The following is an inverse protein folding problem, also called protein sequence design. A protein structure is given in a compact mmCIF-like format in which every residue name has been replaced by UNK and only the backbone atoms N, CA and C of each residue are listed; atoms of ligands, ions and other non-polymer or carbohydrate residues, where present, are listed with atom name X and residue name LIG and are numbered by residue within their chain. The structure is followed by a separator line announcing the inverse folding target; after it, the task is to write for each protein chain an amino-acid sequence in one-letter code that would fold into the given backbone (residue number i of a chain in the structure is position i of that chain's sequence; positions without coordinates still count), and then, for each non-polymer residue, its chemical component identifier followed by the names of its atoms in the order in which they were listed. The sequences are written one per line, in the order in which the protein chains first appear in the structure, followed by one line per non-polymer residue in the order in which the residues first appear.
data_IF_027622544684
#
_entry.id   IF_027622544684
#
_cell.length_a   1.000
_cell.length_b   1.000
_cell.length_c   1.000
_cell.angle_alpha   90.00
_cell.angle_beta   90.00
_cell.angle_gamma   90.00
#
_symmetry.space_group_name_H-M   'P 1'
#
loop_
_entity.id
_entity.type
_entity.pdbx_description
1 polymer ?
#
# COMPACT_ATOMS: atom_id res chain seq x y z
N UNK A 1 27.99 -2.74 10.20
CA UNK A 1 27.04 -4.14 10.83
C UNK A 1 25.96 -3.07 10.96
N UNK A 2 25.04 -3.46 10.19
CA UNK A 2 23.40 -2.49 10.47
C UNK A 2 22.79 -3.23 11.90
N UNK A 3 22.02 -2.11 12.67
CA UNK A 3 21.94 -2.42 13.93
C UNK A 3 20.09 -2.80 13.61
N UNK A 4 20.08 -4.03 14.62
CA UNK A 4 18.64 -3.62 14.12
C UNK A 4 17.37 -2.43 15.07
N UNK A 5 16.85 -2.32 14.50
CA UNK A 5 15.93 -0.59 14.40
C UNK A 5 14.68 -0.95 14.46
N UNK A 6 13.73 -1.00 15.87
CA UNK A 6 12.44 -1.67 15.85
C UNK A 6 11.74 -0.76 15.20
N UNK A 7 12.23 0.22 14.19
CA UNK A 7 10.83 1.43 13.36
C UNK A 7 11.27 0.76 12.17
N UNK A 8 11.98 -0.08 11.34
CA UNK A 8 12.30 -0.36 10.08
C UNK A 8 12.38 -1.85 10.45
N UNK A 9 11.73 -3.00 9.46
CA UNK A 9 11.25 -3.63 9.75
C UNK A 9 12.14 -4.43 8.79
N UNK A 10 12.79 -3.92 7.88
CA UNK A 10 13.81 -3.95 6.85
C UNK A 10 15.20 -4.21 7.10
N UNK A 11 15.04 -4.36 8.40
CA UNK A 11 16.52 -4.38 9.08
C UNK A 11 16.79 -6.01 8.98
N UNK A 12 15.64 -6.76 9.67
CA UNK A 12 15.95 -8.34 9.41
C UNK A 12 16.00 -8.89 8.13
N UNK A 13 15.44 -8.61 7.36
CA UNK A 13 15.36 -9.11 5.78
C UNK A 13 16.88 -8.62 5.22
N UNK A 14 17.17 -7.50 5.27
CA UNK A 14 19.00 -7.36 4.95
C UNK A 14 19.91 -8.11 5.87
N UNK A 15 19.69 -8.38 6.92
CA UNK A 15 20.51 -8.83 7.71
C UNK A 15 20.70 -10.69 7.71
N UNK A 16 19.31 -11.29 6.71
CA UNK A 16 20.06 -12.53 6.33
C UNK A 16 19.67 -12.33 5.16
N UNK A 17 20.04 -11.98 4.14
CA UNK A 17 19.83 -11.72 3.07
C UNK A 17 21.46 -11.59 3.17
N UNK A 18 21.99 -10.48 3.60
CA UNK A 18 23.62 -10.74 3.90
C UNK A 18 24.16 -11.63 4.07
N UNK A 19 23.66 -12.49 4.82
CA UNK A 19 24.12 -13.58 5.96
C UNK A 19 24.15 -14.95 4.89
N UNK A 20 23.00 -15.19 3.90
CA UNK A 20 22.89 -16.26 3.63
C UNK A 20 23.89 -15.74 1.68
N UNK A 21 24.43 -14.73 1.20
CA UNK A 21 25.11 -14.12 0.40
C UNK A 21 27.12 -14.89 1.02
N UNK A 22 26.55 -14.22 2.31
CA UNK A 22 28.31 -14.92 3.15
C UNK A 22 28.65 -16.19 3.53
N UNK A 23 26.91 -17.32 3.00
CA UNK A 23 27.39 -18.38 3.93
C UNK A 23 28.19 -18.91 4.26
N UNK A 24 29.45 -18.97 3.15
CA UNK A 24 30.69 -19.89 2.94
C UNK A 24 31.70 -18.94 4.03
N UNK A 25 31.60 -17.38 4.24
CA UNK A 25 32.65 -17.19 4.87
C UNK A 25 32.21 -16.94 6.47
N UNK A 26 30.97 -17.18 6.30
CA UNK A 26 30.22 -17.43 7.73
C UNK A 26 30.55 -18.30 8.90
N UNK A 27 30.76 -19.76 7.49
CA UNK A 27 31.02 -20.96 7.95
C UNK A 27 32.68 -21.05 8.05
N UNK A 28 33.22 -20.80 7.61
CA UNK A 28 34.80 -20.50 7.68
C UNK A 28 35.39 -19.36 8.80
N UNK A 29 34.52 -18.81 9.35
CA UNK A 29 34.72 -17.99 10.32
C UNK A 29 34.10 -18.69 11.97
N UNK A 30 32.96 -19.89 11.58
CA UNK A 30 32.94 -20.60 12.77
C UNK A 30 34.21 -21.09 12.78
N UNK A 31 34.75 -21.80 11.77
CA UNK A 31 35.71 -23.11 12.32
C UNK A 31 37.18 -22.32 12.44
N UNK A 32 37.45 -20.76 12.36
CA UNK A 32 38.42 -20.70 12.66
C UNK A 32 38.52 -20.46 14.48
N UNK A 33 40.07 -21.28 14.91
CA UNK A 33 39.79 -21.34 16.40
C UNK A 33 40.29 -20.02 17.05
N UNK A 34 40.76 -18.76 16.24
CA UNK A 34 41.20 -17.22 16.60
C UNK A 34 40.08 -16.44 16.93
N UNK A 35 38.43 -16.93 16.35
CA UNK A 35 37.61 -16.36 16.49
C UNK A 35 36.61 -16.44 17.76
N UNK A 36 37.15 -17.62 18.16
CA UNK A 36 36.18 -18.40 19.43
C UNK A 36 35.21 -18.40 19.94
N UNK A 37 34.13 -18.26 18.31
CA UNK A 37 32.69 -18.41 18.21
C UNK A 37 32.20 -19.79 19.31
N UNK A 38 31.52 -19.33 20.34
CA UNK A 38 30.58 -21.02 21.23
C UNK A 38 29.41 -21.51 20.44
N UNK A 39 29.89 -22.96 19.98
CA UNK A 39 28.89 -23.47 19.70
C UNK A 39 27.69 -23.24 19.71
N UNK A 40 26.89 -22.49 20.61
CA UNK A 40 25.19 -22.60 20.64
C UNK A 40 25.23 -21.28 19.80
N UNK A 41 26.56 -20.17 18.93
CA UNK A 41 25.91 -19.05 18.67
C UNK A 41 26.44 -19.75 16.79
N UNK A 42 26.67 -20.94 16.91
CA UNK A 42 26.56 -21.12 15.13
C UNK A 42 25.47 -21.77 14.52
N UNK A 43 25.18 -21.40 13.23
CA UNK A 43 23.71 -21.81 12.92
C UNK A 43 24.02 -23.24 12.39
N UNK A 44 23.00 -23.85 12.49
CA UNK A 44 22.83 -25.22 12.42
C UNK A 44 22.93 -25.24 10.54
N UNK A 45 23.10 -26.57 9.96
CA UNK A 45 22.71 -26.86 8.44
C UNK A 45 20.62 -26.27 7.98
N UNK A 46 20.24 -26.53 9.41
CA UNK A 46 18.74 -26.52 9.47
C UNK A 46 18.62 -24.62 9.03
N UNK A 47 19.36 -23.91 10.14
CA UNK A 47 19.02 -22.68 9.73
C UNK A 47 19.52 -21.91 8.55
N UNK A 48 20.38 -22.78 8.03
CA UNK A 48 21.17 -22.25 6.66
C UNK A 48 20.47 -22.89 5.73
N UNK A 49 19.33 -24.06 5.92
CA UNK A 49 18.03 -24.46 4.60
C UNK A 49 16.86 -23.49 4.98
N UNK A 50 16.66 -22.90 6.31
CA UNK A 50 15.32 -22.10 6.84
C UNK A 50 15.75 -20.50 6.15
N UNK A 51 16.93 -20.01 6.28
CA UNK A 51 17.27 -18.41 6.27
C UNK A 51 16.22 -18.21 4.86
N UNK A 52 16.66 -18.88 3.38
CA UNK A 52 16.69 -18.24 2.46
C UNK A 52 14.52 -18.54 1.54
N UNK A 53 13.84 -19.15 2.93
CA UNK A 53 12.78 -19.37 2.77
C UNK A 53 12.19 -18.28 3.75
N UNK A 54 12.76 -17.71 4.62
CA UNK A 54 12.63 -16.81 4.96
C UNK A 54 12.78 -15.37 5.62
N UNK A 55 13.69 -15.52 4.06
CA UNK A 55 13.40 -14.36 2.97
C UNK A 55 12.73 -13.72 2.29
N UNK A 56 12.36 -15.52 1.61
CA UNK A 56 11.21 -15.18 0.41
C UNK A 56 9.41 -14.89 1.30
N UNK A 57 9.66 -15.21 1.84
CA UNK A 57 8.30 -14.71 2.93
C UNK A 57 8.54 -13.24 3.08
N UNK A 58 9.43 -12.85 3.70
CA UNK A 58 9.86 -11.24 4.49
C UNK A 58 10.11 -10.79 3.15
N UNK A 59 10.65 -10.70 1.95
CA UNK A 59 11.03 -9.82 0.66
C UNK A 59 9.57 -8.93 0.88
N UNK A 60 8.15 -9.65 0.06
CA UNK A 60 6.95 -8.98 0.09
C UNK A 60 6.56 -7.76 0.89
N UNK A 61 7.14 -8.09 2.26
CA UNK A 61 7.28 -6.71 3.16
C UNK A 61 7.71 -5.61 2.71
N UNK A 62 9.13 -6.39 2.80
CA UNK A 62 10.46 -5.33 2.48
C UNK A 62 9.95 -4.60 1.08
N UNK A 63 9.76 -5.27 0.18
CA UNK A 63 9.10 -4.27 -1.28
C UNK A 63 8.20 -3.59 -0.91
N UNK A 64 7.38 -3.50 -0.27
CA UNK A 64 5.59 -2.54 0.31
C UNK A 64 6.53 -1.92 0.95
N UNK A 65 7.29 -2.15 2.37
CA UNK A 65 7.65 -0.99 2.93
C UNK A 65 8.69 0.17 2.26
N UNK A 66 9.74 -0.57 1.02
CA UNK A 66 10.27 0.77 0.30
C UNK A 66 9.77 1.18 -0.13
N UNK A 67 8.51 0.53 -1.34
CA UNK A 67 7.45 1.53 -2.38
C UNK A 67 6.81 2.31 -1.62
N UNK A 68 6.18 1.91 0.03
CA UNK A 68 5.67 3.31 0.39
C UNK A 68 6.83 4.29 1.26
N UNK A 69 8.17 3.91 1.17
CA UNK A 69 8.73 4.80 1.97
C UNK A 69 9.32 6.15 0.87
N UNK A 70 9.13 5.64 -0.89
CA UNK A 70 9.43 6.27 -1.64
C UNK A 70 9.04 7.71 -1.51
N UNK A 71 9.97 8.57 -2.45
CA UNK A 71 9.20 10.13 -2.97
C UNK A 71 7.87 10.03 -3.19
N UNK A 72 7.71 9.57 -4.39
CA UNK A 72 7.03 9.14 -5.11
C UNK A 72 5.36 8.27 -4.64
N UNK A 73 5.33 8.17 -3.14
CA UNK A 73 4.41 7.25 -2.54
C UNK A 73 3.19 7.90 -2.59
N UNK A 74 2.01 7.26 -3.13
CA UNK A 74 0.72 7.97 -2.77
C UNK A 74 -0.24 7.42 -1.93
N UNK A 75 -1.36 7.95 -1.24
CA UNK A 75 -2.40 7.34 -0.91
C UNK A 75 -3.32 5.82 -1.92
N UNK A 76 -3.43 6.58 -3.13
CA UNK A 76 -3.85 5.45 -4.19
C UNK A 76 -2.65 4.59 -4.26
N UNK A 77 -1.48 4.36 -3.68
CA UNK A 77 -1.01 3.32 -3.78
C UNK A 77 -1.16 2.04 -2.85
N UNK A 78 -2.01 2.36 -1.38
CA UNK A 78 -2.11 1.76 -0.37
C UNK A 78 -2.75 0.67 -0.04
N UNK A 79 -3.92 0.66 -1.16
CA UNK A 79 -4.65 -0.47 -1.02
C UNK A 79 -4.01 -1.87 -2.27
N UNK A 80 -3.66 -0.95 -3.43
CA UNK A 80 -2.96 -1.97 -4.56
C UNK A 80 -2.19 -2.40 -3.81
N UNK A 81 -1.08 -2.07 -3.22
CA UNK A 81 0.44 -2.19 -2.42
C UNK A 81 0.29 -3.37 -1.65
N UNK A 82 -0.56 -3.28 -0.40
CA UNK A 82 -1.36 -4.12 0.43
C UNK A 82 -1.54 -5.45 -0.26
N UNK A 83 -2.52 -5.08 -1.01
CA UNK A 83 -3.08 -6.67 -2.02
C UNK A 83 -1.94 -7.49 -2.47
N UNK A 84 -0.86 -6.56 -3.24
CA UNK A 84 -0.08 -6.94 -3.85
C UNK A 84 0.95 -7.99 -3.28
N UNK A 85 1.70 -7.30 -1.74
CA UNK A 85 1.91 -7.84 -0.72
C UNK A 85 1.20 -9.35 -0.34
N UNK A 86 0.32 -9.23 -0.01
CA UNK A 86 -0.36 -10.51 0.19
C UNK A 86 -0.49 -11.38 -0.58
N UNK A 87 -0.63 -11.51 -1.73
CA UNK A 87 -0.90 -12.11 -3.17
C UNK A 87 0.43 -12.69 -3.05
N UNK A 88 1.26 -12.17 -2.91
CA UNK A 88 3.20 -12.27 -2.92
C UNK A 88 3.40 -13.52 -2.11
N UNK A 89 2.99 -13.17 -0.45
CA UNK A 89 3.26 -14.08 0.59
C UNK A 89 2.27 -15.15 0.41
N UNK A 90 1.21 -15.27 -0.11
CA UNK A 90 0.71 -16.54 -0.14
C UNK A 90 1.20 -17.71 -1.58
N UNK A 91 1.74 -16.70 -2.32
CA UNK A 91 2.75 -17.69 -3.43
C UNK A 91 4.00 -18.29 -2.73
N UNK A 92 4.27 -17.76 -1.97
CA UNK A 92 5.24 -18.50 -0.91
C UNK A 92 5.01 -19.75 -0.87
N UNK A 93 6.29 -20.41 -0.85
CA UNK A 93 6.21 -22.46 -0.84
C UNK A 93 6.12 -22.42 1.07
N UNK A 94 5.39 -23.60 1.49
CA UNK A 94 4.71 -23.61 3.18
C UNK A 94 6.00 -24.93 3.35
N UNK A 95 6.75 -25.46 2.63
CA UNK A 95 7.62 -26.01 3.11
C UNK A 95 8.49 -25.91 4.31
N UNK A 96 8.43 -26.55 5.31
CA UNK A 96 9.63 -26.13 6.88
C UNK A 96 9.13 -24.76 6.96
N UNK A 97 7.89 -23.70 6.38
CA UNK A 97 7.44 -22.24 6.99
C UNK A 97 6.37 -22.03 7.44
N UNK A 98 5.60 -23.57 7.20
CA UNK A 98 4.18 -23.15 7.00
C UNK A 98 3.62 -22.43 7.85
N UNK A 99 3.45 -22.94 9.13
CA UNK A 99 3.43 -22.27 10.55
C UNK A 99 3.84 -20.55 10.67
N UNK A 100 4.75 -20.15 10.24
CA UNK A 100 5.81 -19.17 9.97
C UNK A 100 4.54 -18.08 9.52
N UNK A 101 4.36 -18.85 8.13
CA UNK A 101 3.87 -18.05 6.86
C UNK A 101 2.35 -17.98 7.37
N UNK A 102 1.15 -18.61 7.71
CA UNK A 102 0.19 -18.85 8.67
C UNK A 102 -0.27 -17.70 9.24
N UNK A 103 0.91 -17.68 10.40
CA UNK A 103 0.59 -16.85 11.76
C UNK A 103 1.11 -14.84 11.02
N UNK A 104 1.85 -15.12 10.00
CA UNK A 104 2.14 -13.70 9.14
C UNK A 104 0.94 -13.15 8.46
N UNK A 105 0.37 -14.38 7.81
CA UNK A 105 -0.79 -13.87 7.19
C UNK A 105 -2.25 -13.28 7.99
N UNK A 106 -2.11 -14.15 9.07
CA UNK A 106 -3.15 -13.58 9.93
C UNK A 106 -2.89 -12.79 11.00
N UNK A 107 -1.55 -12.42 11.55
CA UNK A 107 -0.69 -10.78 11.90
C UNK A 107 -1.37 -9.80 10.55
N UNK A 108 -1.03 -10.08 9.47
CA UNK A 108 -1.41 -9.06 8.23
C UNK A 108 -2.94 -8.60 8.27
N UNK A 109 -3.70 -9.82 8.06
CA UNK A 109 -5.13 -9.73 8.19
C UNK A 109 -5.93 -8.92 9.34
N UNK A 110 -5.29 -9.27 10.48
CA UNK A 110 -5.83 -8.50 11.77
C UNK A 110 -5.37 -6.89 11.80
N UNK A 111 -4.15 -6.48 11.29
CA UNK A 111 -3.46 -5.25 10.95
C UNK A 111 -4.70 -4.36 10.22
N UNK A 112 -5.02 -5.12 8.92
CA UNK A 112 -5.57 -4.32 7.45
C UNK A 112 -7.69 -4.69 7.82
N UNK A 113 -7.44 -5.19 8.44
CA UNK A 113 -9.23 -5.73 8.67
C UNK A 113 -9.77 -4.90 10.20
N UNK A 114 -8.97 -4.63 10.78
CA UNK A 114 -9.66 -4.19 12.07
C UNK A 114 -9.90 -5.24 13.40
N UNK A 115 -8.74 -5.98 13.73
CA UNK A 115 -8.87 -6.42 14.59
C UNK A 115 -8.32 -6.29 15.91
N UNK A 116 -7.27 -4.96 15.84
CA UNK A 116 -6.72 -4.44 17.06
C UNK A 116 -6.96 -2.91 16.94
N UNK A 117 -7.27 -2.30 17.95
CA UNK A 117 -7.98 -1.08 18.29
C UNK A 117 -6.73 0.30 18.32
N UNK A 118 -5.43 -0.45 17.68
CA UNK A 118 -4.19 0.69 17.51
C UNK A 118 -4.01 0.31 16.02
N UNK A 119 -4.93 0.16 15.15
CA UNK A 119 -4.18 0.31 13.75
C UNK A 119 -4.74 0.99 13.28
N UNK A 120 -4.24 2.03 12.64
CA UNK A 120 -4.06 2.90 11.76
C UNK A 120 -4.76 3.00 10.34
N UNK A 121 -5.04 1.28 10.31
CA UNK A 121 -5.12 0.66 8.51
C UNK A 121 -6.15 0.05 8.84
N UNK A 122 -7.21 0.42 10.08
CA UNK A 122 -8.17 -0.69 9.71
C UNK A 122 -9.76 -0.49 8.70
N UNK A 123 -9.80 -1.77 8.27
CA UNK A 123 -10.83 -1.46 6.64
C UNK A 123 -9.90 -0.68 5.65
N UNK A 124 -9.16 -0.42 5.38
CA UNK A 124 -8.74 0.46 4.49
C UNK A 124 -9.31 0.45 3.67
N UNK A 125 -10.38 -0.87 2.72
CA UNK A 125 -11.11 -0.45 1.53
C UNK A 125 -12.61 -0.03 2.18
N UNK A 126 -12.68 -0.27 3.02
CA UNK A 126 -13.96 0.92 3.73
C UNK A 126 -13.12 2.38 3.81
N UNK A 127 -12.47 2.51 3.62
CA UNK A 127 -11.88 4.41 4.59
C UNK A 127 -12.11 4.91 3.23
N UNK A 128 -12.91 6.15 3.09
CA UNK A 128 -13.15 6.87 1.84
C UNK A 128 -12.01 7.52 1.39
N UNK A 129 -10.51 8.08 1.90
CA UNK A 129 -9.78 8.72 1.40
C UNK A 129 -8.87 7.52 1.18
N UNK A 130 -8.39 6.81 0.97
CA UNK A 130 -8.38 5.30 0.57
C UNK A 130 -8.79 4.86 -0.54
N UNK A 131 -9.94 4.53 -0.77
CA UNK A 131 -10.85 4.27 -1.72
C UNK A 131 -11.24 4.86 -2.78
N UNK A 132 -10.91 6.63 -2.59
CA UNK A 132 -11.21 7.55 -3.53
C UNK A 132 -9.88 7.89 -4.38
N UNK A 133 -8.80 8.22 -3.51
CA UNK A 133 -7.45 8.41 -3.92
C UNK A 133 -7.21 7.13 -4.89
N UNK A 134 -7.43 5.42 -4.43
CA UNK A 134 -7.27 4.82 -5.56
C UNK A 134 -8.12 4.43 -6.78
N UNK A 135 -9.42 4.93 -6.43
CA UNK A 135 -10.35 4.89 -8.04
C UNK A 135 -9.76 5.96 -8.50
N UNK A 136 -9.68 7.22 -8.26
CA UNK A 136 -9.05 7.91 -9.24
C UNK A 136 -7.87 8.14 -9.86
N UNK A 137 -6.76 7.21 -9.53
CA UNK A 137 -6.00 7.12 -9.68
C UNK A 137 -6.24 6.01 -11.20
N UNK A 138 -6.01 6.26 -12.66
CA UNK A 138 -5.89 5.90 -13.65
C UNK A 138 -5.14 4.26 -13.72
N UNK A 139 -4.09 3.85 -12.92
CA UNK A 139 -3.09 2.91 -12.59
C UNK A 139 -3.67 1.98 -12.05
N UNK A 140 -4.79 1.64 -11.42
CA UNK A 140 -5.17 0.93 -10.52
C UNK A 140 -7.07 1.08 -10.62
N UNK A 141 -7.63 2.17 -10.90
CA UNK A 141 -8.84 1.89 -10.46
C UNK A 141 -9.70 1.08 -9.76
N UNK A 142 -11.08 -0.04 -10.31
CA UNK A 142 -11.27 -0.75 -9.09
C UNK A 142 -10.83 -2.43 -9.45
N UNK A 143 -9.87 -1.91 -10.29
CA UNK A 143 -8.39 -3.39 -9.89
C UNK A 143 -7.71 -3.11 -9.06
N UNK A 144 -7.23 -2.35 -8.41
CA UNK A 144 -6.15 -2.70 -7.38
C UNK A 144 -7.13 -2.81 -5.99
N UNK A 145 -8.52 -2.94 -5.94
CA UNK A 145 -8.92 -3.66 -5.04
C UNK A 145 -9.30 -5.00 -4.60
N UNK A 146 -8.31 -5.71 -3.54
CA UNK A 146 -8.51 -7.08 -2.82
C UNK A 146 -10.29 -7.60 -3.35
N UNK A 147 -11.20 -6.73 -2.36
CA UNK A 147 -12.42 -7.24 -2.51
C UNK A 147 -12.84 -6.09 -3.55
N UNK A 148 -13.54 -7.10 -4.46
CA UNK A 148 -14.22 -6.54 -5.24
C UNK A 148 -15.65 -5.63 -5.07
N UNK A 149 -16.41 -6.05 -4.46
CA UNK A 149 -17.22 -5.47 -4.10
C UNK A 149 -17.24 -4.12 -3.86
N UNK A 150 -16.27 -3.89 -2.39
CA UNK A 150 -15.66 -2.84 -1.77
C UNK A 150 -15.26 -1.80 -2.83
N UNK A 151 -14.53 -2.41 -4.14
CA UNK A 151 -14.48 -1.28 -5.32
C UNK A 151 -15.02 -1.23 -6.10
N UNK A 152 -16.00 -1.79 -6.09
CA UNK A 152 -17.55 -1.25 -7.11
C UNK A 152 -18.15 -0.05 -6.52
N UNK A 153 -18.47 -0.22 -4.71
CA UNK A 153 -19.39 0.04 -3.80
C UNK A 153 -18.46 1.82 -3.68
N UNK A 154 -17.26 1.80 -4.08
CA UNK A 154 -16.39 2.96 -3.54
C UNK A 154 -16.84 3.42 -4.91
N UNK A 155 -16.48 3.02 -6.08
CA UNK A 155 -17.21 3.78 -7.36
C UNK A 155 -17.88 4.42 -7.60
N UNK A 156 -19.46 3.51 -7.06
CA UNK A 156 -21.06 3.82 -7.50
C UNK A 156 -21.09 5.36 -6.66
N UNK A 157 -20.38 5.12 -5.12
CA UNK A 157 -19.97 6.59 -3.90
C UNK A 157 -19.51 7.44 -4.62
N UNK A 158 -18.66 7.12 -5.42
CA UNK A 158 -17.66 8.58 -6.04
C UNK A 158 -18.26 9.37 -7.48
N UNK A 159 -19.38 8.33 -8.19
CA UNK A 159 -20.09 9.07 -9.13
C UNK A 159 -21.41 9.21 -8.55
N UNK A 160 -21.99 8.87 -7.33
CA UNK A 160 -22.85 9.84 -6.65
C UNK A 160 -22.23 10.95 -6.30
N UNK A 161 -21.23 11.07 -5.59
CA UNK A 161 -20.63 12.70 -5.12
C UNK A 161 -20.28 12.94 -7.07
N UNK A 162 -19.50 12.78 -7.49
CA UNK A 162 -19.42 13.89 -8.60
C UNK A 162 -20.58 14.44 -9.29
N UNK A 163 -21.77 13.77 -9.30
CA UNK A 163 -23.06 13.87 -9.81
C UNK A 163 -23.71 15.59 -9.11
N UNK A 164 -23.70 14.94 -7.97
CA UNK A 164 -23.75 15.78 -6.69
C UNK A 164 -23.29 17.52 -6.83
N UNK A 165 -22.32 16.90 -6.79
CA UNK A 165 -21.43 18.44 -7.50
C UNK A 165 -21.58 19.28 -8.53
N UNK A 166 -21.88 18.42 -9.80
CA UNK A 166 -21.94 19.04 -11.11
C UNK A 166 -23.59 19.16 -11.01
N UNK A 167 -24.81 18.92 -10.13
CA UNK A 167 -26.05 19.56 -10.34
C UNK A 167 -25.85 20.67 -9.15
N UNK A 168 -24.96 20.73 -8.28
CA UNK A 168 -24.81 21.81 -7.48
C UNK A 168 -24.60 23.46 -8.72
N UNK A 169 -23.59 23.35 -9.60
CA UNK A 169 -23.02 24.02 -10.18
C UNK A 169 -23.71 24.79 -11.10
N UNK A 170 -24.92 23.71 -11.93
CA UNK A 170 -25.72 23.85 -12.80
C UNK A 170 -26.52 24.97 -12.05
N UNK A 171 -27.04 24.88 -10.56
CA UNK A 171 -28.26 25.65 -9.97
C UNK A 171 -27.82 26.83 -9.38
N UNK A 172 -26.16 26.77 -9.70
CA UNK A 172 -25.47 28.60 -9.00
C UNK A 172 -25.07 28.85 -10.27
N UNK A 173 -25.08 28.54 -11.32
CA UNK A 173 -24.70 29.09 -12.65
C UNK A 173 -26.25 29.46 -13.52
N UNK A 174 -27.26 28.69 -13.44
CA UNK A 174 -28.26 29.41 -13.83
C UNK A 174 -29.01 30.86 -13.27
N UNK A 175 -28.95 31.13 -12.03
CA UNK A 175 -29.26 32.07 -11.13
C UNK A 175 -28.39 33.39 -11.55
N UNK A 176 -26.54 33.09 -12.07
CA UNK A 176 -26.56 34.47 -12.62
C UNK A 176 -26.45 35.02 -13.84
N UNK A 177 -27.10 34.19 -15.06
CA UNK A 177 -27.38 34.38 -15.86
C UNK A 177 -28.65 34.95 -16.50
N UNK A 178 -30.02 35.25 -14.86
CA UNK A 178 -31.05 35.59 -14.95
C UNK A 178 -31.33 37.32 -14.99
N UNK A 179 -29.60 37.81 -14.45
CA UNK A 179 -30.02 39.25 -13.71
C UNK A 179 -29.38 40.01 -14.96
N UNK A 180 -29.48 40.11 -16.04
CA UNK A 180 -29.25 40.57 -17.05
C UNK A 180 -30.74 41.78 -17.37
N UNK A 181 -31.10 42.67 -16.95
CA UNK A 181 -32.00 43.46 -17.15
C UNK A 181 -32.59 43.97 -18.24
N UNK A 182 -33.51 44.27 -18.85
CA UNK A 182 -33.42 44.63 -20.85
C UNK A 182 -34.01 46.27 -20.79
N UNK A 183 -32.70 47.04 -21.15
CA UNK A 183 -32.99 48.18 -21.82
C UNK A 183 -31.76 48.94 -22.62
N UNK A 184 -32.89 48.81 -23.89
CA UNK A 184 -32.30 50.20 -24.93
C UNK A 184 -32.60 50.15 -26.19
N UNK A 185 -33.57 49.76 -26.52
CA UNK A 185 -33.78 50.22 -28.19
C UNK A 185 -35.05 51.26 -28.37
N UNK A 186 -34.78 52.68 -27.74
CA UNK A 186 -35.44 53.61 -28.19
C UNK A 186 -35.07 54.26 -29.89
N UNK A 187 -35.83 54.31 -30.30
CA UNK A 187 -35.72 54.68 -32.05
C UNK A 187 -36.13 55.82 -31.70
N UNK A 188 -34.83 57.12 -32.53
CA UNK A 188 -34.92 58.25 -32.79
C UNK A 188 -34.60 58.52 -34.00
N UNK A 189 -35.92 59.13 -34.77
CA UNK A 189 -36.12 59.12 -36.16
C UNK A 189 -35.17 60.50 -36.58
N UNK A 190 -35.10 59.99 -38.31
CA UNK A 190 -33.93 60.75 -39.09
C UNK A 190 -34.53 62.19 -39.17
N UNK A 191 -34.37 63.10 -39.13
CA UNK A 191 -34.65 64.62 -39.97
C UNK A 191 -33.49 65.38 -40.28
N UNK A 192 -33.22 65.21 -41.66
CA UNK A 192 -32.55 66.18 -42.94
C UNK A 192 -32.34 67.68 -42.02
N UNK A 193 -31.22 68.24 -42.62
CA UNK A 193 -30.68 69.13 -43.75
C UNK A 193 -29.32 68.96 -43.24
#
# INVERSE_FOLDING_TARGET
MLLDCETRWGSVYTMLERASQQKQAVKLAEDDPDLAIVAESKLTPNDWDLIPKVIALLGPIYASSLSAESDTASVSDIIPLTKKMKIEIQRVSQSGIGTMKDALLNQIDRYLEGGDTRAHFVKMEQNPLMVIATLLDPRYKTAGFQNKEEGQRGKQKLLTLIISELTQEVSGTEMVTETADPADHTQVTEVRK
#
